data_IF_453273179711
#
_entry.id   IF_453273179711
#
_cell.length_a   1.000
_cell.length_b   1.000
_cell.length_c   1.000
_cell.angle_alpha   90.00
_cell.angle_beta   90.00
_cell.angle_gamma   90.00
#
_symmetry.space_group_name_H-M   'P 1'
#
loop_
_entity.id
_entity.type
_entity.pdbx_description
1 polymer ?
#
# COMPACT_ATOMS: atom_id res chain seq x y z
N UNK A 1 -15.50 20.91 -7.78
CA UNK A 1 -14.33 19.87 -7.79
C UNK A 1 -13.74 19.85 -8.79
N UNK A 2 -12.08 20.34 -9.16
CA UNK A 2 -11.66 20.04 -10.42
C UNK A 2 -11.48 18.50 -10.89
N UNK A 3 -11.64 18.64 -11.81
CA UNK A 3 -11.60 17.21 -12.96
C UNK A 3 -10.24 16.55 -12.83
N UNK A 4 -9.37 17.48 -13.07
CA UNK A 4 -8.16 17.19 -12.91
C UNK A 4 -7.24 16.93 -12.05
N UNK A 5 -7.76 17.69 -10.77
CA UNK A 5 -7.44 17.00 -9.35
C UNK A 5 -7.42 15.57 -9.18
N UNK A 6 -9.03 15.25 -9.19
CA UNK A 6 -9.65 13.77 -9.12
C UNK A 6 -8.58 12.94 -10.25
N UNK A 7 -8.84 13.46 -11.28
CA UNK A 7 -7.73 12.48 -11.99
C UNK A 7 -6.30 12.29 -11.96
N UNK A 8 -5.69 13.32 -10.89
CA UNK A 8 -4.26 13.17 -10.10
C UNK A 8 -4.66 12.01 -9.20
N UNK A 9 -5.74 12.31 -8.21
CA UNK A 9 -5.44 11.49 -6.83
C UNK A 9 -6.12 10.09 -7.17
N UNK A 10 -6.75 9.71 -8.46
CA UNK A 10 -6.73 8.21 -9.23
C UNK A 10 -6.17 7.43 -9.08
N UNK A 11 -5.02 8.14 -10.25
CA UNK A 11 -3.52 7.93 -10.78
C UNK A 11 -2.58 7.86 -9.63
N UNK A 12 -2.50 9.01 -8.64
CA UNK A 12 -1.57 8.82 -7.75
C UNK A 12 -1.98 7.47 -6.44
N UNK A 13 -3.75 6.92 -6.16
CA UNK A 13 -4.15 6.14 -5.62
C UNK A 13 -3.61 4.61 -5.96
N UNK A 14 -3.79 4.79 -7.75
CA UNK A 14 -3.26 3.41 -8.22
C UNK A 14 -1.90 2.97 -8.57
N UNK A 15 -0.93 3.96 -8.30
CA UNK A 15 0.26 3.85 -8.13
C UNK A 15 0.92 3.98 -6.81
N UNK A 16 0.55 4.20 -5.88
CA UNK A 16 0.81 4.40 -4.97
C UNK A 16 0.02 2.39 -3.97
N UNK A 17 -0.72 2.32 -4.26
CA UNK A 17 -1.57 1.44 -4.25
C UNK A 17 -0.73 -0.06 -4.81
N UNK A 18 -0.57 0.28 -5.98
CA UNK A 18 0.43 -1.11 -6.28
C UNK A 18 1.70 -1.59 -5.88
N UNK A 19 2.23 -0.41 -5.58
CA UNK A 19 3.66 -0.40 -5.03
C UNK A 19 3.33 -1.01 -3.23
N UNK A 20 2.40 -0.21 -2.57
CA UNK A 20 1.98 -1.13 -1.43
C UNK A 20 1.76 -2.62 -1.65
N UNK A 21 1.31 -2.80 -2.45
CA UNK A 21 1.16 -4.52 -2.56
C UNK A 21 2.00 -5.38 -2.77
N UNK A 22 3.07 -4.75 -3.92
CA UNK A 22 3.94 -5.26 -4.14
C UNK A 22 4.91 -5.68 -3.13
N UNK A 23 5.22 -4.44 -1.98
CA UNK A 23 6.22 -4.62 -1.37
C UNK A 23 5.37 -5.20 0.25
N UNK A 24 4.31 -4.94 0.39
CA UNK A 24 3.75 -6.29 1.12
C UNK A 24 3.80 -7.78 0.83
N UNK A 25 3.23 -7.85 -0.57
CA UNK A 25 3.70 -9.42 -1.16
C UNK A 25 4.88 -9.97 -0.70
N UNK A 26 5.94 -9.05 -1.96
CA UNK A 26 7.47 -9.62 -1.31
C UNK A 26 7.82 -9.92 0.11
N UNK A 27 7.37 -9.01 1.58
CA UNK A 27 7.49 -9.64 2.58
C UNK A 27 7.04 -10.51 3.16
N UNK A 28 5.93 -11.11 2.46
CA UNK A 28 5.15 -12.63 2.81
C UNK A 28 5.92 -13.93 2.02
N UNK A 29 6.21 -12.94 0.75
CA UNK A 29 7.20 -14.47 -0.55
C UNK A 29 8.46 -14.78 -0.43
N UNK A 30 9.12 -13.55 -1.09
CA UNK A 30 10.61 -13.54 -1.59
C UNK A 30 11.43 -13.11 -0.31
N UNK A 31 11.53 -12.29 0.81
CA UNK A 31 12.29 -12.09 1.39
C UNK A 31 11.69 -12.95 2.91
N UNK A 32 10.39 -13.10 2.90
CA UNK A 32 9.82 -13.75 4.19
C UNK A 32 9.77 -12.73 5.37
N UNK A 33 9.05 -12.89 6.49
CA UNK A 33 8.81 -12.16 7.55
C UNK A 33 10.14 -12.00 8.48
N UNK A 34 11.05 -13.21 8.00
CA UNK A 34 12.10 -13.58 9.10
C UNK A 34 13.44 -12.29 8.06
N UNK A 35 13.70 -12.57 7.42
CA UNK A 35 14.63 -11.82 6.77
C UNK A 35 13.88 -10.24 6.61
N UNK A 36 13.16 -9.96 6.57
CA UNK A 36 12.38 -8.34 7.10
C UNK A 36 12.15 -7.98 8.12
N UNK A 37 12.12 -9.06 9.40
CA UNK A 37 12.48 -8.68 11.01
C UNK A 37 14.11 -8.72 10.96
N UNK A 38 15.12 -9.67 10.32
CA UNK A 38 16.25 -9.30 10.74
C UNK A 38 16.76 -8.28 10.00
N UNK A 39 16.30 -7.12 8.60
CA UNK A 39 16.31 -6.17 8.25
C UNK A 39 15.94 -4.89 9.25
N UNK A 40 14.93 -5.37 9.53
CA UNK A 40 14.26 -4.25 10.84
C UNK A 40 15.43 -4.45 12.39
N UNK A 41 15.40 -5.36 12.23
CA UNK A 41 16.47 -5.30 13.57
C UNK A 41 17.75 -4.83 13.43
N UNK A 42 18.32 -4.93 12.47
CA UNK A 42 19.77 -4.20 12.14
C UNK A 42 19.02 -2.40 11.75
N UNK A 43 18.12 -2.03 11.73
CA UNK A 43 17.87 -0.38 11.68
C UNK A 43 17.75 0.07 13.41
N UNK A 44 17.65 -1.28 14.37
CA UNK A 44 16.87 -0.75 15.56
C UNK A 44 15.49 -0.83 16.25
N UNK A 45 14.78 -1.45 14.94
CA UNK A 45 13.41 -1.53 15.39
C UNK A 45 13.15 -2.53 16.71
N UNK A 46 12.29 -1.47 17.49
CA UNK A 46 11.88 -2.58 18.83
C UNK A 46 10.73 -3.58 18.35
N UNK A 47 10.72 -5.04 18.62
CA UNK A 47 9.92 -6.19 18.16
C UNK A 47 10.01 -6.17 17.03
N UNK A 48 11.16 -6.70 16.18
CA UNK A 48 11.32 -6.79 14.67
C UNK A 48 10.11 -7.21 13.92
N UNK A 49 9.88 -8.76 14.08
CA UNK A 49 9.54 -9.57 14.06
C UNK A 49 8.19 -9.12 13.83
N UNK A 50 7.28 -8.47 14.92
CA UNK A 50 5.60 -7.83 15.08
C UNK A 50 5.89 -6.62 14.12
N UNK A 51 6.80 -5.81 14.40
CA UNK A 51 7.03 -4.95 13.12
C UNK A 51 6.98 -5.00 11.41
N UNK A 52 7.61 -6.14 11.05
CA UNK A 52 7.58 -6.97 10.24
C UNK A 52 6.00 -7.38 9.86
N UNK A 53 5.49 -8.26 10.64
CA UNK A 53 4.47 -8.64 10.33
C UNK A 53 3.25 -7.57 10.31
N UNK A 54 3.17 -6.51 11.37
CA UNK A 54 2.51 -5.33 11.01
C UNK A 54 2.74 -4.69 9.69
N UNK A 55 3.84 -4.52 9.39
CA UNK A 55 4.24 -3.90 7.81
C UNK A 55 3.90 -4.13 7.06
N UNK A 56 4.08 -5.82 6.29
CA UNK A 56 3.79 -6.79 5.46
C UNK A 56 2.06 -6.55 5.51
N UNK A 57 1.38 -6.64 6.52
CA UNK A 57 -0.07 -6.60 6.59
C UNK A 57 -0.50 -5.58 6.27
N UNK A 58 0.03 -4.52 6.68
CA UNK A 58 -0.40 -2.97 6.37
C UNK A 58 -0.26 -2.53 5.12
N UNK A 59 1.16 -2.62 4.13
CA UNK A 59 1.19 -2.23 2.96
C UNK A 59 0.40 -3.27 2.12
N UNK A 60 -0.13 -4.21 2.44
CA UNK A 60 -0.93 -5.12 1.42
C UNK A 60 -2.33 -4.47 1.42
N UNK A 61 -2.79 -4.76 2.69
CA UNK A 61 -4.12 -4.45 2.96
C UNK A 61 -4.34 -2.79 2.51
N UNK A 62 -3.67 -2.21 3.05
CA UNK A 62 -3.46 -0.83 2.25
C UNK A 62 -3.26 -0.26 0.83
N UNK A 63 -2.69 -0.73 0.58
CA UNK A 63 -2.52 -1.33 -1.08
C UNK A 63 -3.76 -1.54 -1.66
N UNK A 64 -4.75 -2.75 -1.48
CA UNK A 64 -5.97 -3.15 -1.84
C UNK A 64 -6.52 -2.03 -1.75
N UNK A 65 -6.92 -1.06 0.12
CA UNK A 65 -7.51 -0.15 -0.05
C UNK A 65 -7.48 1.07 -1.01
N UNK A 66 -6.58 1.37 -0.67
CA UNK A 66 -5.89 2.53 -1.89
C UNK A 66 -6.42 2.23 -3.05
N UNK A 67 -6.66 0.74 -3.96
CA UNK A 67 -7.07 0.76 -5.05
C UNK A 67 -8.44 0.29 -4.86
N UNK A 68 -9.42 0.28 -4.11
CA UNK A 68 -10.65 0.28 -3.78
C UNK A 68 -10.99 2.00 -3.85
N UNK A 69 -10.59 2.52 -3.05
CA UNK A 69 -10.29 3.97 -2.72
C UNK A 69 -10.45 4.66 -4.17
N UNK A 70 -9.73 4.77 -5.05
CA UNK A 70 -9.35 5.26 -6.52
C UNK A 70 -10.15 4.69 -7.50
N UNK A 71 -10.93 3.30 -7.46
CA UNK A 71 -12.32 3.14 -8.17
C UNK A 71 -13.84 3.94 -7.65
N UNK A 72 -13.61 4.12 -6.27
CA UNK A 72 -14.65 4.53 -5.91
C UNK A 72 -14.49 5.93 -6.15
N UNK A 73 -13.57 6.81 -6.20
CA UNK A 73 -13.54 7.80 -6.98
C UNK A 73 -13.39 8.37 -8.04
N UNK A 74 -12.88 7.11 -9.24
CA UNK A 74 -13.37 7.18 -10.77
C UNK A 74 -14.88 7.02 -10.88
N UNK A 75 -15.17 6.48 -10.59
CA UNK A 75 -16.98 6.19 -10.35
C UNK A 75 -17.50 7.68 -10.03
N UNK A 76 -17.39 7.98 -9.01
CA UNK A 76 -18.25 9.51 -8.26
C UNK A 76 -17.89 10.61 -9.34
N UNK A 77 -16.98 11.00 -9.94
CA UNK A 77 -16.27 11.77 -10.75
C UNK A 77 -16.94 11.60 -12.44
N UNK A 78 -17.47 10.86 -12.94
CA UNK A 78 -18.01 9.77 -14.11
C UNK A 78 -19.24 10.65 -13.98
N UNK A 79 -20.09 10.58 -12.54
CA UNK A 79 -21.78 10.77 -12.49
C UNK A 79 -21.92 12.27 -12.20
N UNK A 80 -21.11 12.91 -12.63
CA UNK A 80 -20.79 14.57 -12.62
C UNK A 80 -20.82 15.23 -13.85
N UNK A 81 -20.82 14.35 -15.00
CA UNK A 81 -20.83 15.03 -16.21
C UNK A 81 -22.37 14.98 -16.32
#
# INVERSE_FOLDING_TARGET
MSYFKDVVLVVARVIIGVIFIAHGWQKFTEWGLDGTAETFAGMGVPFPFVAATGAATAELLGGVALLIGALALAAASASTT
#
